data_IF_857209656308
#
_entry.id   IF_857209656308
#
_cell.length_a   1.000
_cell.length_b   1.000
_cell.length_c   1.000
_cell.angle_alpha   90.00
_cell.angle_beta   90.00
_cell.angle_gamma   90.00
#
_symmetry.space_group_name_H-M   'P 1'
#
loop_
_entity.id
_entity.type
_entity.pdbx_description
1 polymer ?
#
# COMPACT_ATOMS: atom_id res chain seq x y z
N UNK A 1 22.55 -16.05 20.36
CA UNK A 1 23.63 -14.98 20.36
C UNK A 1 23.99 -14.93 18.96
N UNK A 2 25.00 -16.13 18.82
CA UNK A 2 26.12 -16.28 17.42
C UNK A 2 25.17 -16.90 16.31
N UNK A 3 24.00 -17.60 16.79
CA UNK A 3 23.13 -18.11 15.10
C UNK A 3 22.06 -16.48 15.07
N UNK A 4 21.75 -15.82 15.60
CA UNK A 4 21.02 -14.53 15.56
C UNK A 4 21.78 -13.92 14.74
N UNK A 5 23.03 -13.65 14.87
CA UNK A 5 24.22 -12.16 14.64
C UNK A 5 24.00 -13.17 12.96
N UNK A 6 24.63 -14.39 12.97
CA UNK A 6 24.67 -14.98 11.28
C UNK A 6 23.61 -14.94 10.40
N UNK A 7 22.63 -15.16 10.99
CA UNK A 7 21.07 -15.07 9.88
C UNK A 7 20.74 -13.63 9.68
N UNK A 8 21.01 -12.84 10.53
CA UNK A 8 20.91 -11.05 10.10
C UNK A 8 21.96 -10.64 9.13
N UNK A 9 23.13 -11.15 9.55
CA UNK A 9 24.44 -10.87 8.00
C UNK A 9 24.04 -11.79 6.60
N UNK A 10 23.56 -12.80 6.78
CA UNK A 10 23.29 -13.84 5.35
C UNK A 10 21.76 -12.87 5.10
N UNK A 11 20.84 -12.43 5.30
CA UNK A 11 19.61 -11.73 5.21
C UNK A 11 20.11 -10.46 4.35
N UNK A 12 20.83 -9.55 5.28
CA UNK A 12 21.17 -8.14 5.15
C UNK A 12 22.03 -8.34 3.99
N UNK A 13 22.62 -9.09 3.54
CA UNK A 13 23.65 -9.57 2.53
C UNK A 13 23.11 -9.38 0.93
N UNK A 14 21.77 -10.05 1.15
CA UNK A 14 21.59 -10.14 0.06
C UNK A 14 19.89 -9.37 -0.11
N UNK A 15 19.32 -9.12 0.82
CA UNK A 15 18.40 -8.00 1.15
C UNK A 15 18.25 -6.12 1.03
N UNK A 16 17.75 -5.51 -0.22
CA UNK A 16 18.22 -4.52 -0.03
C UNK A 16 17.10 -3.45 0.52
N UNK A 17 15.95 -3.93 0.79
CA UNK A 17 14.53 -3.49 1.31
C UNK A 17 14.07 -4.45 2.12
N UNK A 18 13.16 -3.79 3.39
CA UNK A 18 12.55 -4.76 4.12
C UNK A 18 11.15 -3.81 3.67
N UNK A 19 10.07 -4.65 3.18
CA UNK A 19 8.73 -4.01 2.87
C UNK A 19 7.58 -4.80 3.56
N UNK A 20 7.14 -4.46 3.94
CA UNK A 20 5.66 -4.87 5.18
C UNK A 20 4.40 -4.16 4.42
N UNK A 21 3.21 -5.27 4.51
CA UNK A 21 1.73 -5.00 4.38
C UNK A 21 1.12 -5.17 5.33
N UNK A 22 0.39 -4.01 6.42
CA UNK A 22 -0.42 -4.60 7.63
C UNK A 22 -1.98 -4.03 7.12
N UNK A 23 -3.28 -4.74 6.91
CA UNK A 23 -4.41 -4.48 7.18
C UNK A 23 -4.42 -4.17 8.62
N UNK A 24 -4.55 -2.50 8.70
CA UNK A 24 -5.58 -1.64 10.20
C UNK A 24 -6.81 -2.13 9.83
N UNK A 25 -7.63 -1.57 10.84
CA UNK A 25 -8.74 -1.46 11.30
C UNK A 25 -9.85 -0.76 10.14
N UNK A 26 -10.79 -1.44 9.66
CA UNK A 26 -12.02 -0.80 8.87
C UNK A 26 -13.03 0.42 9.89
N UNK A 27 -12.84 0.01 11.15
CA UNK A 27 -13.57 1.08 12.14
C UNK A 27 -12.85 2.37 12.43
N UNK A 28 -13.36 3.25 13.06
CA UNK A 28 -12.64 4.53 13.18
C UNK A 28 -11.83 3.55 14.88
N UNK A 29 -10.55 3.99 15.14
CA UNK A 29 -10.16 4.22 16.85
C UNK A 29 -10.06 5.33 17.26
N UNK A 30 -10.14 5.63 18.40
CA UNK A 30 -10.78 6.94 18.89
C UNK A 30 -9.07 6.64 20.31
N UNK A 31 -9.14 7.74 20.62
CA UNK A 31 -8.03 8.19 21.59
C UNK A 31 -8.57 9.62 22.68
N UNK A 32 -9.06 8.89 23.95
CA UNK A 32 -9.29 9.72 24.73
C UNK A 32 -10.95 10.32 24.64
N UNK A 33 -11.53 10.03 23.48
CA UNK A 33 -12.76 9.86 23.51
C UNK A 33 -12.96 10.82 21.53
N UNK A 34 -11.61 11.24 21.41
CA UNK A 34 -11.40 11.66 19.90
C UNK A 34 -10.83 10.79 18.89
N UNK A 35 -11.71 10.90 17.75
CA UNK A 35 -11.19 9.82 16.60
C UNK A 35 -9.83 10.09 15.76
N UNK A 36 -9.00 9.30 15.77
CA UNK A 36 -7.89 9.33 15.09
C UNK A 36 -8.16 9.19 13.86
N UNK A 37 -7.84 10.17 13.17
CA UNK A 37 -7.88 10.43 11.46
C UNK A 37 -7.17 9.15 10.53
N UNK A 38 -6.02 9.25 11.12
CA UNK A 38 -4.82 8.90 10.22
C UNK A 38 -3.80 7.60 10.96
N UNK A 39 -3.33 6.60 10.96
CA UNK A 39 -2.22 6.17 11.55
C UNK A 39 -1.01 5.58 10.75
N UNK A 40 -0.07 5.81 10.66
CA UNK A 40 0.97 5.16 10.01
C UNK A 40 1.91 4.03 11.28
N UNK A 41 2.65 3.68 10.72
CA UNK A 41 4.27 2.88 11.00
C UNK A 41 5.50 3.17 10.32
N UNK A 42 6.63 2.74 10.63
CA UNK A 42 7.75 2.62 10.08
C UNK A 42 8.39 1.21 9.99
N UNK A 43 8.49 0.31 9.47
CA UNK A 43 9.66 -0.43 9.68
C UNK A 43 11.36 0.07 10.42
N UNK A 44 11.20 -1.17 11.46
CA UNK A 44 12.59 -0.84 12.01
C UNK A 44 13.81 -1.02 11.00
N UNK A 45 14.72 -0.02 10.77
CA UNK A 45 16.16 -0.36 10.08
C UNK A 45 16.76 -1.43 11.03
N UNK A 46 17.09 -2.48 10.21
CA UNK A 46 17.57 -3.94 10.62
C UNK A 46 18.87 -3.84 11.11
N UNK A 47 19.30 -3.08 10.92
CA UNK A 47 21.01 -2.85 10.44
C UNK A 47 21.68 -2.15 9.75
N UNK A 48 23.18 -1.94 9.88
CA UNK A 48 23.86 -1.12 8.68
C UNK A 48 23.78 -1.50 6.96
N UNK A 49 23.44 -2.81 6.94
CA UNK A 49 23.38 -3.06 5.63
C UNK A 49 21.94 -2.87 4.46
N UNK A 50 20.90 -2.80 5.45
CA UNK A 50 19.56 -2.53 4.94
C UNK A 50 19.39 -1.39 4.83
N UNK A 51 19.84 -0.49 4.07
CA UNK A 51 19.75 0.91 3.63
C UNK A 51 17.65 1.69 3.55
N UNK A 52 16.53 0.81 3.20
CA UNK A 52 15.03 1.35 3.28
C UNK A 52 14.69 0.08 4.02
N UNK A 53 13.39 1.16 4.45
CA UNK A 53 12.56 -0.01 4.58
C UNK A 53 11.15 0.79 4.23
N UNK A 54 10.20 -0.09 3.95
CA UNK A 54 8.64 0.68 3.22
C UNK A 54 7.83 -0.52 4.33
N UNK A 55 6.30 0.89 4.50
CA UNK A 55 5.65 -0.23 4.92
C UNK A 55 4.08 0.49 4.52
N UNK A 56 2.94 -0.29 4.13
CA UNK A 56 2.00 -0.06 3.85
C UNK A 56 0.91 -0.19 4.91
N UNK A 57 -0.23 0.56 5.73
CA UNK A 57 -0.84 0.84 6.27
C UNK A 57 -2.68 0.82 5.52
N UNK A 58 -3.07 0.15 5.96
CA UNK A 58 -5.00 0.29 5.52
C UNK A 58 -5.36 0.81 6.86
N UNK A 59 -6.30 2.16 6.66
CA UNK A 59 -7.12 1.95 7.72
C UNK A 59 -7.96 3.03 7.27
N UNK A 60 -9.20 2.71 7.47
CA UNK A 60 -10.44 3.45 7.29
C UNK A 60 -10.42 3.31 5.80
N UNK A 61 -10.55 2.41 4.88
CA UNK A 61 -10.40 2.46 3.32
C UNK A 61 -9.35 3.31 2.74
N UNK A 62 -8.00 3.91 3.58
CA UNK A 62 -7.17 4.71 2.87
C UNK A 62 -5.58 3.73 3.07
N UNK A 63 -4.85 3.74 2.52
CA UNK A 63 -3.93 2.83 3.15
C UNK A 63 -2.80 4.48 2.60
N UNK A 64 -1.89 3.94 3.81
CA UNK A 64 -0.78 4.99 4.23
C UNK A 64 0.80 4.53 3.57
N UNK A 65 1.23 4.90 2.74
CA UNK A 65 2.57 4.49 2.69
C UNK A 65 3.55 5.24 3.38
N UNK A 66 4.45 4.43 4.35
CA UNK A 66 5.61 4.95 4.28
C UNK A 66 7.10 4.64 4.09
N UNK A 67 8.20 5.49 3.36
CA UNK A 67 9.43 5.21 3.33
C UNK A 67 10.31 5.80 4.54
N UNK A 68 11.06 5.19 5.04
CA UNK A 68 12.15 5.17 5.61
C UNK A 68 13.62 4.72 5.34
N UNK A 69 14.79 5.61 4.94
CA UNK A 69 15.85 5.30 4.01
C UNK A 69 17.00 6.07 4.72
N UNK A 70 18.18 5.75 4.61
CA UNK A 70 19.43 6.18 4.90
C UNK A 70 19.71 7.13 3.52
N UNK A 71 19.92 8.21 4.12
CA UNK A 71 20.31 9.52 3.22
C UNK A 71 21.11 9.50 2.52
N UNK A 72 22.53 8.80 3.26
CA UNK A 72 23.59 8.39 2.08
C UNK A 72 23.41 7.40 0.93
N UNK A 73 22.22 6.31 0.87
CA UNK A 73 22.25 5.08 0.25
C UNK A 73 21.19 5.65 -0.75
N UNK A 74 20.12 6.58 -0.39
CA UNK A 74 18.74 6.68 -1.19
C UNK A 74 18.66 8.29 -0.50
N UNK A 75 19.48 9.38 -1.59
CA UNK A 75 19.45 10.54 -1.64
C UNK A 75 17.99 11.14 -2.07
N UNK A 76 17.22 10.68 -2.35
CA UNK A 76 16.04 11.06 -3.02
C UNK A 76 14.70 10.30 -2.79
N UNK A 77 14.16 10.11 -1.53
CA UNK A 77 13.12 9.11 -1.22
C UNK A 77 11.70 9.80 -1.62
N UNK A 78 11.64 10.98 -1.91
CA UNK A 78 10.45 11.55 -2.10
C UNK A 78 9.83 10.51 -3.82
N UNK A 79 11.13 10.33 -4.81
CA UNK A 79 10.70 10.01 -5.82
C UNK A 79 9.94 8.46 -6.30
N UNK A 80 10.97 7.88 -4.36
CA UNK A 80 9.60 6.24 -4.27
C UNK A 80 8.07 6.63 -4.10
N UNK A 81 7.49 7.69 -2.98
CA UNK A 81 6.65 8.02 -2.97
C UNK A 81 5.89 8.54 -4.09
N UNK A 82 6.20 9.32 -4.80
CA UNK A 82 5.67 10.20 -6.05
C UNK A 82 5.45 9.14 -6.62
N UNK A 83 6.38 8.33 -7.61
CA UNK A 83 5.95 6.67 -8.28
C UNK A 83 4.59 6.24 -7.61
N UNK A 84 4.78 5.54 -6.35
CA UNK A 84 3.43 4.79 -5.65
C UNK A 84 2.43 5.51 -5.82
N UNK A 85 2.16 6.81 -5.49
CA UNK A 85 1.29 7.77 -6.02
C UNK A 85 0.46 7.28 -6.94
N UNK A 86 1.67 7.56 -8.59
CA UNK A 86 1.38 7.40 -9.70
C UNK A 86 0.54 5.91 -9.96
N UNK A 87 1.33 5.03 -9.80
CA UNK A 87 1.02 3.53 -9.88
C UNK A 87 0.06 3.32 -9.19
N UNK A 88 -0.34 3.78 -8.16
CA UNK A 88 -1.43 3.31 -7.27
C UNK A 88 -2.45 3.63 -7.70
N UNK A 89 -2.68 4.95 -8.78
CA UNK A 89 -3.89 6.30 -9.34
C UNK A 89 -3.98 4.92 -10.30
N UNK A 90 -3.25 4.61 -11.21
CA UNK A 90 -3.34 3.82 -12.22
C UNK A 90 -3.96 2.63 -11.66
N UNK A 91 -4.08 1.98 -10.82
CA UNK A 91 -4.21 0.54 -10.69
C UNK A 91 -5.99 0.86 -10.13
N UNK A 92 -6.28 2.62 -9.22
CA UNK A 92 -7.61 1.97 -9.13
C UNK A 92 -8.38 2.74 -10.54
N UNK A 93 -7.79 3.26 -10.84
CA UNK A 93 -8.60 3.83 -12.14
C UNK A 93 -8.86 2.50 -12.92
N UNK A 94 -7.74 1.24 -13.09
CA UNK A 94 -8.54 -0.40 -14.20
C UNK A 94 -9.18 -0.47 -13.11
N UNK A 95 -9.07 -0.81 -11.48
CA UNK A 95 -10.27 -1.02 -11.04
C UNK A 95 -11.68 -0.88 -11.36
N UNK A 96 -11.79 0.37 -11.09
CA UNK A 96 -13.49 0.95 -11.67
C UNK A 96 -13.55 0.61 -13.38
N UNK A 97 -12.67 1.05 -14.04
CA UNK A 97 -13.17 0.40 -15.12
C UNK A 97 -13.22 -0.36 -16.06
N UNK A 98 -12.98 -1.42 -14.67
CA UNK A 98 -13.43 -3.12 -14.80
C UNK A 98 -14.67 -3.53 -14.13
N UNK A 99 -14.86 -2.76 -13.14
CA UNK A 99 -16.47 -2.40 -12.04
C UNK A 99 -17.07 -2.12 -13.59
N UNK A 100 -17.32 -0.41 -13.94
CA UNK A 100 -17.77 -0.25 -15.04
C UNK A 100 -18.11 -1.16 -16.05
N UNK A 101 -17.33 -1.75 -16.69
CA UNK A 101 -17.66 -2.79 -17.93
C UNK A 101 -18.43 -4.17 -17.35
N UNK A 102 -17.97 -4.43 -16.23
CA UNK A 102 -19.31 -5.78 -15.45
C UNK A 102 -20.32 -4.81 -15.25
N UNK A 103 -20.83 -4.11 -14.90
CA UNK A 103 -21.96 -3.39 -14.32
C UNK A 103 -22.68 -3.08 -15.91
N UNK A 104 -21.88 -2.59 -16.73
CA UNK A 104 -22.59 -2.58 -18.02
C UNK A 104 -23.14 -3.92 -18.77
N UNK A 105 -22.30 -4.91 -18.62
CA UNK A 105 -22.24 -6.52 -19.11
C UNK A 105 -23.70 -7.38 -18.45
N UNK A 106 -23.38 -7.03 -17.41
CA UNK A 106 -25.06 -6.73 -16.25
C UNK A 106 -26.30 -6.52 -16.32
N UNK A 107 -26.51 -5.30 -17.32
CA UNK A 107 -27.84 -4.76 -17.45
C UNK A 107 -28.18 -5.55 -18.31
N UNK A 108 -30.00 -6.16 -18.32
CA UNK A 108 -30.70 -6.98 -18.97
C UNK A 108 -30.88 -5.73 -20.70
N UNK A 109 -30.72 -6.99 -21.50
CA UNK A 109 -30.90 -6.21 -22.78
C UNK A 109 -32.52 -5.45 -22.84
N UNK A 110 -32.51 -4.39 -23.30
CA UNK A 110 -33.95 -3.33 -22.93
C UNK A 110 -34.94 -4.81 -23.65
N UNK A 111 -36.59 -5.25 -23.66
CA UNK A 111 -36.72 -5.54 -24.18
C UNK A 111 -37.63 -4.47 -25.76
N UNK A 112 -37.21 -5.55 -27.10
CA UNK A 112 -37.70 -4.76 -28.16
C UNK A 112 -38.71 -4.29 -28.19
N UNK A 113 -39.11 -2.73 -28.30
CA UNK A 113 -40.61 -2.44 -28.39
C UNK A 113 -41.54 -3.92 -29.70
N UNK A 114 -42.18 -3.70 -29.14
CA UNK A 114 -43.67 -4.74 -30.13
C UNK A 114 -43.93 -3.46 -30.68
N UNK A 115 -43.76 -3.41 -32.35
CA UNK A 115 -44.37 -3.02 -32.80
C UNK A 115 -46.00 -2.93 -32.85
N UNK A 116 -46.58 -2.26 -32.74
CA UNK A 116 -48.28 -2.12 -32.78
C UNK A 116 -48.30 -2.48 -34.16
N UNK A 117 -49.06 -3.05 -34.63
CA UNK A 117 -49.61 -3.40 -35.70
C UNK A 117 -51.33 -2.79 -35.63
#
# INVERSE_FOLDING_TARGET
>A
KAVEGAAVQLFGSKASVVMTNVAGPKEPLYLAGVPIERVMFWVPHPGRELGMGISILSYRGQATLSVVSDAHLVPDPEAITDRFQREFAGMQAAVRRREKRLAAARKPARPAARGRA
#
